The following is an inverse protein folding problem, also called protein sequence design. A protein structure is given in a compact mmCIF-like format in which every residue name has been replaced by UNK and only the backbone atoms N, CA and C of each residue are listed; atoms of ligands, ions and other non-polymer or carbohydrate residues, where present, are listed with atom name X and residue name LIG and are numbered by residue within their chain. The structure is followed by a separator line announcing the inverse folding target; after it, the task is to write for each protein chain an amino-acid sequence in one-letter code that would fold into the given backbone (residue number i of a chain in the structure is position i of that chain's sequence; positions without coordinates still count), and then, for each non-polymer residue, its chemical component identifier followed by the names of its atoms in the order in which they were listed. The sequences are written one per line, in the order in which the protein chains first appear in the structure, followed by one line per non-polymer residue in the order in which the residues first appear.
data_IF_463972468841
#
_entry.id   IF_463972468841
#
_cell.length_a   1.000
_cell.length_b   1.000
_cell.length_c   1.000
_cell.angle_alpha   90.00
_cell.angle_beta   90.00
_cell.angle_gamma   90.00
#
_symmetry.space_group_name_H-M   'P 1'
#
loop_
_entity.id
_entity.type
_entity.pdbx_description
1 polymer ?
#
# COMPACT_ATOMS: atom_id res chain seq x y z
N UNK A 1 -0.18 -23.49 22.97
CA UNK A 1 -0.39 -23.45 21.75
C UNK A 1 -1.87 -22.29 21.74
N UNK A 2 -2.38 -21.46 21.20
CA UNK A 2 -3.33 -20.26 20.86
C UNK A 2 -3.94 -20.98 19.49
N UNK A 3 -5.49 -21.24 19.62
CA UNK A 3 -6.46 -21.36 18.47
C UNK A 3 -7.32 -20.46 18.72
N UNK A 4 -6.95 -19.45 17.48
CA UNK A 4 -7.56 -18.04 17.25
C UNK A 4 -8.52 -18.25 15.95
N UNK A 5 -9.28 -17.38 15.42
CA UNK A 5 -10.28 -17.69 14.35
C UNK A 5 -9.62 -16.97 13.16
N UNK A 6 -10.02 -17.22 12.25
CA UNK A 6 -9.64 -16.42 10.93
C UNK A 6 -9.53 -15.18 11.16
N UNK A 7 -10.89 -14.42 11.36
CA UNK A 7 -11.07 -13.33 11.83
C UNK A 7 -9.68 -12.27 12.64
N UNK A 8 -9.78 -13.14 13.64
CA UNK A 8 -8.54 -12.49 14.51
C UNK A 8 -7.11 -12.58 13.99
N UNK A 9 -6.92 -13.37 13.01
CA UNK A 9 -5.55 -13.96 12.02
C UNK A 9 -5.44 -11.81 11.26
N UNK A 10 -6.73 -12.08 10.39
CA UNK A 10 -7.17 -11.06 9.15
C UNK A 10 -6.96 -9.64 9.90
N UNK A 11 -7.76 -9.56 11.19
CA UNK A 11 -7.57 -8.06 12.30
C UNK A 11 -6.25 -7.95 12.81
N UNK A 12 -5.50 -9.54 13.48
CA UNK A 12 -3.90 -9.27 13.97
C UNK A 12 -3.06 -8.48 12.83
N UNK A 13 -3.01 -8.83 11.86
CA UNK A 13 -2.52 -8.67 10.48
C UNK A 13 -2.82 -6.99 9.81
N UNK A 14 -3.76 -6.70 9.98
CA UNK A 14 -4.41 -5.50 9.76
C UNK A 14 -3.87 -4.74 10.47
N UNK A 15 -4.26 -4.86 11.69
CA UNK A 15 -4.01 -4.02 13.04
C UNK A 15 -2.55 -3.80 13.51
N UNK A 16 -1.72 -4.80 13.59
CA UNK A 16 -0.10 -4.48 13.46
C UNK A 16 0.28 -3.54 12.47
N UNK A 17 0.32 -3.68 11.21
CA UNK A 17 0.90 -3.19 10.40
C UNK A 17 -0.04 -1.91 10.30
N UNK A 18 -0.83 -1.13 10.79
CA UNK A 18 -1.31 0.30 11.20
C UNK A 18 -0.29 1.19 12.29
N UNK A 19 0.52 0.16 13.23
CA UNK A 19 1.25 0.64 14.00
C UNK A 19 2.70 0.41 13.55
N UNK A 20 2.86 -0.12 12.64
CA UNK A 20 4.33 -0.60 12.84
C UNK A 20 5.04 0.38 11.74
N UNK A 21 5.25 1.95 11.58
CA UNK A 21 5.40 3.01 11.05
C UNK A 21 6.88 3.70 11.56
N UNK A 22 7.18 3.88 10.16
CA UNK A 22 8.72 4.90 10.31
C UNK A 22 8.27 6.14 10.85
N UNK A 23 9.30 7.40 10.16
CA UNK A 23 8.75 8.67 11.10
C UNK A 23 8.23 9.12 9.83
N UNK A 24 7.69 8.87 8.57
CA UNK A 24 6.47 9.48 8.12
C UNK A 24 5.73 9.29 8.44
N UNK A 25 5.01 8.02 9.00
CA UNK A 25 3.90 7.55 9.66
C UNK A 25 3.51 7.02 8.66
N UNK A 26 4.15 5.81 7.84
CA UNK A 26 3.77 5.42 6.97
C UNK A 26 4.06 3.73 6.98
N UNK A 27 3.92 2.80 6.59
CA UNK A 27 4.57 1.53 7.15
C UNK A 27 6.05 1.25 6.94
N UNK A 28 6.48 0.57 7.65
CA UNK A 28 8.26 0.24 7.52
C UNK A 28 8.07 -0.90 6.69
N UNK A 29 8.92 -0.55 5.44
CA UNK A 29 9.76 -1.73 4.67
C UNK A 29 10.67 -2.53 5.14
N UNK A 30 9.89 -3.61 5.50
CA UNK A 30 10.49 -4.66 6.38
C UNK A 30 11.33 -5.79 5.23
N UNK A 31 12.26 -5.28 4.60
CA UNK A 31 12.91 -6.10 3.82
C UNK A 31 11.89 -5.98 1.89
N UNK A 32 11.34 -6.76 2.22
CA UNK A 32 10.00 -6.70 1.06
C UNK A 32 8.85 -6.73 0.91
N UNK A 33 8.06 -5.65 0.48
CA UNK A 33 6.82 -5.88 -0.34
C UNK A 33 6.44 -6.61 -1.11
N UNK A 34 5.94 -6.24 -2.02
CA UNK A 34 5.54 -6.81 -3.44
C UNK A 34 6.79 -6.82 -4.19
N UNK A 35 7.51 -5.87 -3.86
CA UNK A 35 8.89 -6.05 -4.90
C UNK A 35 10.48 -6.52 -4.04
N UNK A 36 10.35 -7.82 -4.58
CA UNK A 36 11.22 -8.10 -3.61
C UNK A 36 12.66 -7.92 -3.75
N UNK A 37 12.81 -7.17 -4.94
CA UNK A 37 14.64 -6.28 -5.04
C UNK A 37 14.37 -4.75 -4.34
N UNK A 38 13.28 -4.59 -3.27
CA UNK A 38 13.36 -3.50 -2.27
C UNK A 38 14.10 -3.78 -1.01
N UNK A 39 15.01 -4.40 -1.06
CA UNK A 39 14.91 -5.35 0.32
C UNK A 39 16.35 -4.57 1.04
N UNK A 40 16.90 -3.81 0.90
CA UNK A 40 17.95 -3.28 1.92
C UNK A 40 17.46 -1.94 2.33
N UNK A 41 16.53 -1.15 2.36
CA UNK A 41 15.86 -0.14 3.15
C UNK A 41 15.07 -0.66 4.62
N UNK A 42 15.69 -1.87 5.67
CA UNK A 42 15.52 -2.63 6.53
C UNK A 42 15.47 -1.34 7.19
N UNK A 43 15.77 -0.68 7.96
CA UNK A 43 16.18 0.16 9.08
C UNK A 43 14.88 1.43 9.08
N UNK A 44 14.68 1.95 8.21
CA UNK A 44 14.16 3.37 8.00
C UNK A 44 13.03 3.35 6.73
N UNK A 45 13.20 2.38 5.74
CA UNK A 45 12.43 2.40 4.44
C UNK A 45 11.15 2.43 5.32
N UNK A 46 10.28 3.11 4.10
CA UNK A 46 8.87 2.99 4.76
C UNK A 46 7.97 2.92 3.18
N UNK A 47 6.87 1.84 3.23
CA UNK A 47 5.81 1.55 2.18
C UNK A 47 4.72 2.42 2.24
N UNK A 48 4.79 3.60 1.38
CA UNK A 48 2.77 4.43 1.07
C UNK A 48 2.72 3.65 0.06
N UNK A 49 2.70 2.41 -0.81
CA UNK A 49 1.97 2.12 -1.68
C UNK A 49 1.35 0.76 -0.37
N UNK A 50 2.29 0.02 0.35
CA UNK A 50 1.33 -0.53 1.29
C UNK A 50 0.63 -0.26 2.58
N UNK A 51 0.91 0.89 2.38
CA UNK A 51 -0.23 1.89 3.82
C UNK A 51 -1.35 1.89 2.91
N UNK A 52 -1.22 2.27 1.60
CA UNK A 52 -2.97 2.22 0.93
C UNK A 52 -3.39 1.00 0.80
N UNK A 53 -2.43 -0.47 0.14
CA UNK A 53 -3.00 -1.48 0.70
C UNK A 53 -4.14 -1.93 1.72
N UNK A 54 -3.36 -1.72 2.55
CA UNK A 54 -3.69 -2.22 4.09
C UNK A 54 -4.70 -1.10 4.62
N UNK A 55 -4.65 0.20 4.43
CA UNK A 55 -6.15 1.19 4.05
C UNK A 55 -7.30 0.43 3.19
N UNK A 56 -7.12 -0.03 2.03
CA UNK A 56 -7.83 -0.77 1.60
C UNK A 56 -8.63 -1.74 2.28
N UNK A 57 -7.29 -3.18 2.40
CA UNK A 57 -7.51 -4.17 3.33
C UNK A 57 -8.87 -4.05 4.17
N UNK A 58 -8.44 -2.92 5.24
CA UNK A 58 -9.77 -2.45 6.64
C UNK A 58 -10.35 -2.16 5.77
N UNK A 59 -11.16 -1.40 5.18
CA UNK A 59 -12.29 -1.09 4.42
C UNK A 59 -13.12 -2.32 3.68
N UNK A 60 -12.12 -3.32 3.01
CA UNK A 60 -12.94 -4.48 2.47
C UNK A 60 -13.41 -5.34 3.81
N UNK A 61 -12.35 -5.39 4.76
CA UNK A 61 -12.65 -6.25 6.03
C UNK A 61 -13.98 -5.59 6.84
N UNK A 62 -14.12 -4.50 6.88
CA UNK A 62 -15.40 -3.67 7.58
C UNK A 62 -16.46 -4.03 6.64
N UNK A 63 -16.69 -4.13 5.26
CA UNK A 63 -18.00 -4.47 4.61
C UNK A 63 -18.10 -6.06 4.32
N UNK A 64 -16.63 -6.72 4.63
CA UNK A 64 -17.21 -8.33 4.90
C UNK A 64 -17.76 -8.12 6.49
N UNK A 65 -17.32 -7.74 7.47
CA UNK A 65 -18.11 -7.74 8.85
C UNK A 65 -19.18 -7.56 8.66
N UNK A 66 -19.60 -6.19 7.93
CA UNK A 66 -21.13 -5.85 7.56
C UNK A 66 -22.16 -6.80 6.72
N UNK A 67 -21.45 -7.54 6.28
CA UNK A 67 -22.26 -8.22 5.12
C UNK A 67 -22.53 -9.45 6.22
N UNK A 68 -21.59 -9.99 7.01
CA UNK A 68 -21.92 -11.19 7.74
C UNK A 68 -22.81 -10.82 8.97
N UNK A 69 -23.00 -9.55 9.48
CA UNK A 69 -23.84 -9.20 10.69
C UNK A 69 -25.39 -8.74 10.25
N UNK A 70 -25.45 -8.35 8.70
CA UNK A 70 -26.79 -8.41 7.48
C UNK A 70 -27.12 -10.12 7.39
N UNK A 71 -26.26 -11.23 7.30
CA UNK A 71 -26.83 -12.39 6.59
C UNK A 71 -26.59 -13.24 7.79
N UNK A 72 -26.11 -13.23 8.78
CA UNK A 72 -26.33 -14.43 9.82
C UNK A 72 -26.47 -13.79 11.37
N UNK A 73 -26.93 -12.66 11.40
CA UNK A 73 -27.32 -11.83 12.50
C UNK A 73 -26.39 -11.73 14.13
N UNK A 74 -24.91 -12.17 13.62
CA UNK A 74 -24.42 -12.42 14.43
C UNK A 74 -23.31 -10.88 14.18
N UNK A 75 -23.58 -10.77 15.42
CA UNK A 75 -23.12 -8.92 16.14
C UNK A 75 -22.50 -8.89 16.58
N UNK A 76 -21.43 -9.74 17.02
CA UNK A 76 -20.50 -10.29 18.10
C UNK A 76 -19.85 -11.36 18.58
N UNK A 77 -17.93 -10.97 18.09
CA UNK A 77 -16.87 -11.83 18.43
C UNK A 77 -16.42 -12.21 19.46
N UNK A 78 -15.60 -12.46 19.35
CA UNK A 78 -14.73 -13.08 20.51
C UNK A 78 -13.35 -12.60 19.94
N UNK A 79 -12.04 -12.21 20.11
CA UNK A 79 -11.12 -11.88 20.18
C UNK A 79 -10.13 -12.09 21.24
N UNK A 80 -8.70 -12.02 20.86
CA UNK A 80 -7.86 -12.70 22.35
C UNK A 80 -7.60 -10.92 23.01
N UNK A 81 -7.69 -11.04 24.72
CA UNK A 81 -8.13 -10.37 25.11
C UNK A 81 -7.02 -9.25 24.98
N UNK A 82 -5.35 -9.77 24.58
CA UNK A 82 -4.44 -8.90 24.06
C UNK A 82 -4.32 -7.72 23.26
N UNK A 83 -5.05 -8.31 22.18
CA UNK A 83 -5.99 -7.25 20.85
C UNK A 83 -6.10 -6.05 21.25
N UNK A 84 -6.78 -6.07 22.27
CA UNK A 84 -8.19 -5.22 22.61
C UNK A 84 -7.38 -3.56 22.91
N UNK A 85 -6.21 -3.77 22.96
CA UNK A 85 -5.32 -2.68 23.09
C UNK A 85 -4.95 -2.11 21.05
N UNK A 86 -4.93 -2.83 20.52
CA UNK A 86 -5.35 -2.66 19.17
C UNK A 86 -6.01 -1.85 18.44
N UNK A 87 -7.44 -1.78 19.23
CA UNK A 87 -8.80 -1.19 18.42
C UNK A 87 -8.31 0.22 19.21
N UNK A 88 -7.40 1.44 19.78
CA UNK A 88 -7.56 2.35 19.79
C UNK A 88 -7.61 3.11 18.66
N UNK A 89 -8.65 3.91 19.31
CA UNK A 89 -8.64 5.00 18.79
C UNK A 89 -8.15 6.84 18.86
N UNK A 90 -7.80 7.34 17.80
CA UNK A 90 -8.20 8.86 18.03
C UNK A 90 -6.90 9.45 17.72
N UNK A 91 -7.36 10.67 16.89
CA UNK A 91 -6.15 11.78 16.13
C UNK A 91 -4.48 11.75 16.58
N UNK A 92 -4.76 12.01 17.84
CA UNK A 92 -3.83 12.11 18.35
C UNK A 92 -2.32 11.53 18.40
N UNK A 93 -3.39 9.83 18.43
CA UNK A 93 -2.43 8.39 18.38
C UNK A 93 -2.35 8.33 16.93
N UNK A 94 -3.05 8.51 15.88
CA UNK A 94 -3.08 8.59 14.40
C UNK A 94 -1.82 9.43 14.17
N UNK A 95 -1.93 10.33 14.09
CA UNK A 95 -0.88 11.40 14.06
C UNK A 95 0.30 11.62 14.39
N UNK A 96 0.78 10.85 15.62
CA UNK A 96 1.92 10.36 16.16
C UNK A 96 2.45 8.99 15.98
N UNK A 97 3.58 8.96 15.17
CA UNK A 97 4.42 7.41 14.64
C UNK A 97 5.11 6.79 16.29
N UNK A 98 5.28 7.42 17.12
CA UNK A 98 6.45 7.20 18.03
C UNK A 98 5.11 6.93 19.21
N UNK A 99 3.70 7.51 19.19
CA UNK A 99 2.92 6.67 19.86
C UNK A 99 2.31 5.19 19.00
N UNK A 100 2.02 4.88 18.00
CA UNK A 100 1.95 3.98 17.26
C UNK A 100 2.89 2.81 17.64
N UNK A 101 4.06 3.43 17.32
CA UNK A 101 5.36 2.24 17.67
C UNK A 101 5.01 1.58 19.24
N UNK A 102 4.98 2.56 20.40
CA UNK A 102 5.12 2.04 21.84
C UNK A 102 3.76 1.76 21.92
N UNK A 103 2.82 1.53 21.72
CA UNK A 103 1.40 0.73 21.61
C UNK A 103 1.51 -0.87 20.66
N UNK A 104 2.49 -0.71 19.71
CA UNK A 104 2.73 -1.55 18.88
C UNK A 104 3.85 -2.75 19.91
N UNK A 105 4.24 -1.98 20.52
CA UNK A 105 5.28 -2.36 21.59
C UNK A 105 5.14 -3.27 22.42
N UNK A 106 3.63 -2.35 23.16
CA UNK A 106 3.44 -2.68 24.37
C UNK A 106 2.53 -4.34 24.15
N UNK A 107 1.85 -4.02 22.90
CA UNK A 107 0.83 -5.25 22.61
C UNK A 107 2.31 -6.57 22.26
N UNK A 108 3.56 -6.10 21.80
CA UNK A 108 4.59 -7.01 21.26
C UNK A 108 5.13 -8.00 22.56
N UNK A 109 5.68 -7.13 23.75
CA UNK A 109 5.85 -7.47 25.18
C UNK A 109 4.71 -8.56 25.26
N UNK A 110 3.34 -8.10 25.86
CA UNK A 110 2.06 -8.59 26.08
C UNK A 110 2.34 -10.08 25.14
N UNK A 111 2.49 -10.40 24.22
CA UNK A 111 2.58 -11.49 23.50
C UNK A 111 3.99 -12.57 23.13
N UNK A 112 4.85 -12.06 23.88
CA UNK A 112 6.32 -12.29 23.76
C UNK A 112 6.64 -14.04 23.74
N UNK A 113 5.90 -14.39 25.10
CA UNK A 113 6.07 -15.56 25.70
C UNK A 113 4.70 -16.26 25.41
N UNK A 114 3.68 -15.98 26.17
CA UNK A 114 2.74 -16.85 26.17
C UNK A 114 1.61 -15.67 26.23
N UNK A 115 0.15 -16.33 25.08
CA UNK A 115 -0.98 -15.78 25.25
C UNK A 115 -1.86 -16.07 26.34
N UNK A 116 -2.63 -15.44 27.22
CA UNK A 116 -3.00 -15.76 28.42
C UNK A 116 -4.14 -16.93 28.44
N UNK A 117 -5.04 -16.60 26.52
CA UNK A 117 -5.98 -17.45 26.42
C UNK A 117 -7.53 -16.76 26.97
N UNK A 118 -6.58 -15.88 27.34
CA UNK A 118 -8.76 -15.48 28.09
C UNK A 118 -8.93 -14.21 26.40
N UNK A 119 -10.19 -14.39 26.33
CA UNK A 119 -10.92 -13.91 25.19
C UNK A 119 -11.44 -12.81 25.91
N UNK A 120 -11.58 -11.00 24.44
CA UNK A 120 -12.69 -10.30 24.93
C UNK A 120 -13.38 -10.40 24.17
N UNK A 121 -15.06 -10.00 24.22
CA UNK A 121 -16.24 -10.07 23.41
C UNK A 121 -16.17 -8.32 23.05
N UNK A 122 -16.15 -8.11 21.56
CA UNK A 122 -16.11 -6.99 20.34
C UNK A 122 -17.29 -7.14 19.90
N UNK A 123 -18.17 -5.91 19.98
CA UNK A 123 -19.21 -5.68 18.67
C UNK A 123 -18.78 -5.41 17.28
N UNK A 124 -19.13 -6.34 16.37
CA UNK A 124 -18.33 -6.09 15.40
C UNK A 124 -18.69 -4.67 14.60
N UNK A 125 -20.25 -3.43 14.66
CA UNK A 125 -20.10 -2.40 14.80
C UNK A 125 -18.91 -0.73 15.38
N UNK A 126 -18.59 -1.69 16.21
CA UNK A 126 -17.21 -1.17 16.77
C UNK A 126 -15.83 -1.40 16.23
N UNK A 127 -15.59 -2.68 15.51
CA UNK A 127 -14.80 -3.17 14.96
C UNK A 127 -14.85 -2.31 13.39
N UNK A 128 -15.63 -2.56 13.08
CA UNK A 128 -16.10 -1.60 11.40
C UNK A 128 -15.43 -0.34 11.42
N UNK A 129 -16.42 0.63 12.48
CA UNK A 129 -16.18 2.00 12.93
C UNK A 129 -14.32 2.24 12.92
N UNK A 130 -13.78 1.50 13.91
CA UNK A 130 -12.16 1.36 14.49
C UNK A 130 -11.51 0.87 12.67
N UNK A 131 -11.88 0.33 11.96
CA UNK A 131 -11.36 0.01 10.91
C UNK A 131 -11.25 1.28 9.73
N UNK A 132 -12.70 1.45 9.64
CA UNK A 132 -13.21 2.89 9.02
C UNK A 132 -12.24 3.85 9.28
N UNK A 133 -12.47 4.43 10.95
CA UNK A 133 -11.56 5.24 10.84
C UNK A 133 -9.95 5.64 10.63
N UNK A 134 -9.64 4.35 11.07
CA UNK A 134 -7.64 3.83 10.80
C UNK A 134 -7.30 4.00 9.04
N UNK A 135 -8.66 3.71 8.41
CA UNK A 135 -8.44 3.22 6.69
C UNK A 135 -8.17 4.87 6.20
N UNK A 136 -9.77 5.61 6.40
CA UNK A 136 -9.71 7.15 6.21
C UNK A 136 -8.60 7.66 6.12
N UNK A 137 -8.37 7.52 7.69
CA UNK A 137 -6.79 8.48 8.07
C UNK A 137 -5.81 8.44 7.71
N UNK A 138 -5.06 6.94 7.68
CA UNK A 138 -4.40 6.54 6.54
C UNK A 138 -4.53 7.44 4.79
N UNK A 139 -5.70 7.35 4.02
CA UNK A 139 -5.74 7.62 2.55
C UNK A 139 -5.73 8.98 2.95
N UNK A 140 -6.10 9.60 3.87
CA UNK A 140 -6.33 11.55 3.88
C UNK A 140 -4.72 12.02 4.19
N UNK A 141 -4.15 10.88 4.90
CA UNK A 141 -2.54 11.31 5.07
C UNK A 141 -1.40 11.53 3.97
N UNK A 142 -1.74 9.79 3.06
CA UNK A 142 -1.23 9.72 1.78
C UNK A 142 -2.07 10.96 0.76
N UNK A 143 -3.01 11.46 1.03
CA UNK A 143 -3.35 12.37 -0.47
C UNK A 143 -2.82 13.76 0.25
N UNK A 144 -2.37 14.00 1.36
CA UNK A 144 -1.99 15.48 2.01
C UNK A 144 -0.21 15.16 1.71
N UNK A 145 0.06 14.68 2.07
CA UNK A 145 1.78 14.56 2.33
C UNK A 145 2.51 13.67 1.09
N UNK A 146 2.05 12.53 0.26
CA UNK A 146 2.53 11.93 -0.67
C UNK A 146 2.26 12.07 -1.98
N UNK A 147 1.27 13.44 -2.08
CA UNK A 147 1.34 13.74 -3.62
C UNK A 147 2.18 14.48 -4.10
N UNK A 148 2.87 14.34 -5.15
CA UNK A 148 3.41 14.91 -6.15
C UNK A 148 2.96 15.60 -7.53
N UNK A 149 3.08 16.93 -7.75
CA UNK A 149 2.63 18.25 -8.49
C UNK A 149 3.59 17.59 -9.91
N UNK A 150 2.81 17.56 -11.32
CA UNK A 150 3.41 18.09 -12.28
C UNK A 150 2.80 18.95 -13.52
N UNK A 151 2.55 20.35 -13.20
CA UNK A 151 1.61 21.00 -13.78
C UNK A 151 0.58 20.76 -14.28
N UNK A 152 -0.32 20.77 -13.58
CA UNK A 152 -1.92 19.86 -13.41
C UNK A 152 -1.80 18.09 -13.68
N UNK A 153 -0.73 17.65 -13.68
CA UNK A 153 -0.76 16.01 -13.59
C UNK A 153 -0.09 15.70 -12.21
N UNK A 154 0.18 14.42 -11.48
CA UNK A 154 1.06 14.25 -10.65
C UNK A 154 0.91 12.66 -9.76
N UNK A 155 1.28 11.86 -9.84
CA UNK A 155 1.41 10.92 -9.16
C UNK A 155 1.67 10.44 -7.08
N UNK A 156 1.29 9.63 -6.79
CA UNK A 156 1.98 9.49 -5.21
C UNK A 156 3.38 9.30 -5.00
N UNK A 157 4.45 9.66 -4.14
CA UNK A 157 5.60 9.11 -3.36
C UNK A 157 5.23 7.61 -3.01
N UNK A 158 5.85 6.50 -3.34
CA UNK A 158 5.36 5.19 -3.28
C UNK A 158 6.53 4.50 -2.25
N UNK A 159 7.54 5.31 -1.76
CA UNK A 159 8.37 4.50 -0.71
C UNK A 159 9.34 5.95 -0.01
N UNK A 160 10.13 5.73 1.01
CA UNK A 160 11.24 6.14 1.90
C UNK A 160 12.70 5.24 1.82
N UNK A 161 13.37 5.76 1.01
CA UNK A 161 14.36 4.86 1.29
C UNK A 161 15.45 5.05 3.03
N UNK A 162 16.18 4.28 3.29
CA UNK A 162 17.05 3.77 4.42
C UNK A 162 17.41 5.07 5.05
N UNK A 163 17.89 6.42 4.49
CA UNK A 163 18.11 8.00 4.77
C UNK A 163 16.85 8.58 4.82
N UNK A 164 15.56 7.76 4.79
CA UNK A 164 14.25 8.69 4.94
C UNK A 164 13.91 9.67 3.79
N UNK A 165 14.48 9.36 3.03
CA UNK A 165 14.07 10.60 1.68
C UNK A 165 13.44 10.06 0.83
N UNK A 166 12.39 10.58 -0.17
CA UNK A 166 11.10 10.09 -0.57
C UNK A 166 11.97 9.56 -2.09
N UNK A 167 11.40 8.50 -2.66
CA UNK A 167 12.21 8.02 -3.65
C UNK A 167 11.83 8.45 -4.58
N UNK A 168 10.35 8.87 -5.16
CA UNK A 168 10.20 9.00 -5.98
C UNK A 168 9.59 11.00 -5.95
N UNK A 169 10.19 11.68 -6.95
CA UNK A 169 10.42 13.17 -7.23
C UNK A 169 9.95 13.72 -8.60
N UNK A 170 9.72 15.24 -8.84
CA UNK A 170 9.14 15.98 -9.72
C UNK A 170 10.35 16.82 -9.83
N UNK A 171 11.55 16.62 -10.50
CA UNK A 171 11.93 17.99 -10.53
C UNK A 171 12.61 18.42 -11.86
N UNK A 172 12.82 19.63 -12.62
CA UNK A 172 12.96 20.45 -13.73
C UNK A 172 13.88 19.46 -15.01
N UNK A 173 15.21 18.30 -14.05
CA UNK A 173 16.03 17.24 -14.67
C UNK A 173 15.99 16.39 -14.64
N UNK A 174 14.78 16.05 -13.40
CA UNK A 174 14.78 14.24 -12.36
C UNK A 174 13.16 14.22 -12.83
N UNK A 175 12.97 12.95 -13.45
CA UNK A 175 10.97 12.54 -12.63
C UNK A 175 11.34 11.09 -12.34
N UNK A 176 11.29 11.11 -11.12
CA UNK A 176 11.00 9.48 -10.13
C UNK A 176 9.63 9.03 -10.51
N UNK A 177 9.18 8.36 -11.02
CA UNK A 177 8.00 7.60 -10.49
C UNK A 177 8.03 6.29 -10.69
N UNK A 178 7.22 5.52 -10.05
CA UNK A 178 6.88 3.95 -9.98
C UNK A 178 5.96 4.09 -10.13
N UNK A 179 5.57 2.24 -10.98
CA UNK A 179 4.08 2.07 -11.53
C UNK A 179 3.34 1.76 -10.48
N UNK A 180 3.79 0.93 -9.32
CA UNK A 180 3.73 0.09 -7.98
C UNK A 180 2.73 0.97 -7.07
N UNK A 181 3.06 2.00 -6.74
CA UNK A 181 2.61 2.98 -5.67
C UNK A 181 1.58 3.61 -6.41
N UNK A 182 1.06 3.95 -7.24
CA UNK A 182 0.02 4.11 -8.16
C UNK A 182 -0.89 3.46 -8.36
N UNK A 183 -0.36 2.10 -8.70
CA UNK A 183 -1.46 0.93 -9.19
C UNK A 183 -2.14 0.67 -7.36
N UNK A 184 -1.74 0.26 -6.13
CA UNK A 184 -2.00 0.28 -4.93
C UNK A 184 -2.55 1.57 -4.56
N UNK A 185 -2.70 2.73 -4.70
CA UNK A 185 -3.15 4.09 -4.65
C UNK A 185 -4.95 4.13 -5.34
N UNK A 186 -4.56 3.79 -6.78
CA UNK A 186 -5.43 3.64 -7.17
C UNK A 186 -6.46 2.09 -6.64
N UNK A 187 -6.04 1.09 -6.36
CA UNK A 187 -6.83 -0.05 -6.14
C UNK A 187 -6.76 0.12 -4.71
N UNK A 188 -6.54 0.90 -3.71
CA UNK A 188 -7.15 0.85 -2.53
C UNK A 188 -8.45 2.15 -2.37
N UNK A 189 -8.26 3.08 -3.45
CA UNK A 189 -9.23 3.86 -3.59
C UNK A 189 -8.92 5.09 -2.38
N UNK A 190 -7.17 4.94 -2.34
CA UNK A 190 -6.84 6.34 -1.51
C UNK A 190 -6.68 7.43 -2.82
N UNK A 191 -6.26 6.71 -4.22
CA UNK A 191 -6.32 8.25 -5.13
C UNK A 191 -8.02 8.73 -5.22
N UNK A 192 -7.85 9.42 -5.44
CA UNK A 192 -9.40 10.45 -5.70
C UNK A 192 -8.96 9.93 -7.39
N UNK A 193 -10.58 10.66 -7.88
CA UNK A 193 -11.28 10.05 -9.04
C UNK A 193 -10.02 10.87 -10.16
N UNK A 194 -10.04 12.22 -9.81
CA UNK A 194 -9.05 13.56 -10.35
C UNK A 194 -7.82 13.31 -10.43
N UNK A 195 -7.50 12.44 -9.22
CA UNK A 195 -5.89 12.16 -8.49
C UNK A 195 -5.88 10.68 -9.98
N UNK A 196 -6.41 9.59 -9.68
CA UNK A 196 -6.41 8.71 -10.46
C UNK A 196 -6.67 9.12 -12.53
N UNK A 197 -6.55 10.14 -12.62
CA UNK A 197 -6.79 10.54 -13.93
C UNK A 197 -5.69 11.18 -14.08
N UNK A 198 -5.23 12.07 -13.01
CA UNK A 198 -3.66 12.49 -13.05
C UNK A 198 -2.51 11.48 -13.51
N UNK A 199 -2.63 10.34 -12.43
CA UNK A 199 -1.83 9.22 -12.58
C UNK A 199 -1.81 9.15 -13.80
N UNK A 200 -2.74 8.67 -14.88
CA UNK A 200 -2.95 8.34 -15.98
C UNK A 200 -2.58 8.54 -17.05
N UNK A 201 -2.74 9.98 -16.94
CA UNK A 201 -1.54 10.77 -17.63
C UNK A 201 -0.37 10.95 -17.99
N UNK A 202 0.17 11.11 -16.02
CA UNK A 202 1.45 11.09 -15.97
C UNK A 202 1.83 9.23 -16.35
N UNK A 203 1.43 8.66 -16.40
CA UNK A 203 1.93 6.95 -16.44
C UNK A 203 2.10 6.98 -18.15
N UNK A 204 1.57 7.90 -18.71
CA UNK A 204 0.93 7.51 -20.12
C UNK A 204 2.66 8.37 -20.90
N UNK A 205 2.66 9.52 -19.74
CA UNK A 205 3.80 10.19 -20.38
C UNK A 205 5.45 9.66 -19.62
N UNK A 206 5.78 9.00 -19.32
CA UNK A 206 6.72 8.83 -18.20
C UNK A 206 6.88 7.14 -17.87
N UNK A 207 5.80 6.42 -17.62
CA UNK A 207 5.91 5.07 -17.82
C UNK A 207 5.75 4.32 -19.39
N UNK A 208 4.68 4.33 -20.13
CA UNK A 208 4.87 4.19 -21.13
C UNK A 208 5.63 4.28 -22.13
N UNK A 209 5.78 3.11 -22.69
CA UNK A 209 7.18 2.87 -23.74
C UNK A 209 6.75 1.91 -24.93
N UNK A 210 6.16 2.10 -25.82
CA UNK A 210 5.85 1.06 -26.95
C UNK A 210 7.17 -0.05 -27.43
N UNK A 211 7.97 0.27 -27.44
CA UNK A 211 8.84 -0.49 -28.37
C UNK A 211 8.60 -1.67 -26.91
N UNK A 212 9.23 -1.40 -25.58
CA UNK A 212 8.72 -2.23 -24.38
C UNK A 212 7.55 -3.01 -24.25
N UNK A 213 6.39 -2.63 -25.32
CA UNK A 213 4.95 -3.38 -25.07
C UNK A 213 4.45 -2.84 -24.01
N UNK A 214 4.50 -1.61 -23.28
CA UNK A 214 3.68 -2.07 -22.25
C UNK A 214 4.19 -0.42 -20.87
N UNK A 215 3.74 -0.72 -20.21
CA UNK A 215 4.17 0.48 -19.01
C UNK A 215 5.36 -0.47 -18.20
N UNK A 216 6.46 0.95 -18.06
CA UNK A 216 7.53 -0.09 -17.33
C UNK A 216 7.39 -0.10 -15.76
N UNK A 217 7.89 -0.18 -15.29
CA UNK A 217 7.59 -0.46 -13.24
C UNK A 217 8.25 0.79 -12.92
N UNK A 218 9.06 1.56 -13.68
CA UNK A 218 9.67 2.97 -12.88
C UNK A 218 10.17 3.98 -14.28
N UNK A 219 10.32 5.31 -14.23
CA UNK A 219 11.27 6.05 -15.11
C UNK A 219 12.45 5.29 -14.90
N UNK A 220 13.74 5.48 -15.48
CA UNK A 220 14.91 5.42 -15.17
C UNK A 220 15.76 6.70 -14.38
N UNK A 221 15.95 5.96 -13.13
CA UNK A 221 16.63 7.16 -12.47
C UNK A 221 17.68 7.53 -12.57
N UNK A 222 18.48 7.01 -13.03
CA UNK A 222 20.15 7.25 -13.71
C UNK A 222 20.66 7.61 -12.55
N UNK A 223 20.65 6.46 -11.72
CA UNK A 223 21.62 6.50 -10.37
C UNK A 223 21.58 5.12 -9.27
N UNK A 224 22.07 4.96 -9.31
CA UNK A 224 22.53 3.42 -8.23
C UNK A 224 21.97 3.96 -6.56
N UNK A 225 20.74 3.38 -6.26
CA UNK A 225 20.01 3.55 -4.95
C UNK A 225 19.85 2.05 -4.35
N UNK A 226 21.42 1.62 -4.30
CA UNK A 226 21.39 0.12 -3.32
C UNK A 226 20.57 0.66 -2.31
N UNK A 227 20.90 1.58 -1.35
CA UNK A 227 20.44 1.56 -0.23
C UNK A 227 18.73 1.61 0.15
N UNK A 228 18.17 1.27 -1.29
CA UNK A 228 17.01 0.97 -0.99
C UNK A 228 16.36 -0.51 -1.55
N UNK A 229 17.14 -0.73 -2.72
CA UNK A 229 17.35 -2.43 -2.93
C UNK A 229 18.42 -2.87 -4.05
N UNK A 230 18.44 -4.36 -4.04
CA UNK A 230 19.28 -4.65 -5.55
C UNK A 230 18.78 -4.47 -6.62
N UNK A 231 17.32 -3.83 -7.15
CA UNK A 231 16.80 -3.83 -8.43
C UNK A 231 17.84 -2.32 -8.94
N UNK A 232 18.24 -1.37 -8.27
CA UNK A 232 18.58 -0.59 -9.02
C UNK A 232 20.30 -1.10 -9.50
N UNK A 233 20.64 -2.75 -9.02
CA UNK A 233 21.49 -3.34 -9.23
C UNK A 233 21.85 -3.93 -11.19
N UNK A 234 20.22 -3.85 -11.47
CA UNK A 234 19.61 -4.19 -12.76
C UNK A 234 20.01 -3.48 -14.02
N UNK A 235 20.17 -3.31 -14.73
CA UNK A 235 20.39 -2.74 -16.26
C UNK A 235 19.01 -1.91 -16.34
N UNK A 236 19.16 -0.66 -16.60
CA UNK A 236 17.23 -0.03 -16.73
C UNK A 236 16.61 -0.67 -18.17
N UNK A 237 15.52 -1.59 -17.57
CA UNK A 237 14.58 -1.95 -18.48
C UNK A 237 14.46 -3.41 -18.47
N UNK A 238 15.13 -3.75 -17.73
CA UNK A 238 15.49 -5.23 -16.76
C UNK A 238 15.11 -5.78 -15.47
N UNK A 239 14.20 -6.53 -15.35
CA UNK A 239 13.88 -6.80 -13.87
C UNK A 239 12.84 -5.84 -13.14
N UNK A 240 13.01 -5.80 -12.18
CA UNK A 240 12.58 -4.60 -11.41
C UNK A 240 12.91 -3.50 -11.65
N UNK A 241 14.08 -3.58 -12.06
CA UNK A 241 14.37 -1.89 -12.30
C UNK A 241 14.06 -1.25 -14.17
N UNK A 242 12.34 -1.24 -14.16
CA UNK A 242 12.11 -0.75 -15.38
C UNK A 242 11.33 -1.71 -16.13
N UNK A 243 11.55 -2.33 -15.99
CA UNK A 243 11.07 -3.62 -16.96
C UNK A 243 9.36 -3.39 -16.93
N UNK A 244 8.72 -4.07 -18.09
CA UNK A 244 7.08 -4.38 -18.55
C UNK A 244 7.07 -5.71 -17.78
N UNK A 245 6.09 -5.12 -16.21
CA UNK A 245 5.85 -6.61 -15.86
C UNK A 245 4.37 -6.85 -15.89
N UNK A 246 3.90 -7.99 -16.64
CA UNK A 246 2.36 -8.42 -17.23
C UNK A 246 1.54 -8.32 -16.08
N UNK A 247 2.38 -9.12 -14.66
CA UNK A 247 1.24 -8.74 -13.56
C UNK A 247 1.20 -7.61 -13.02
N UNK A 248 2.21 -6.24 -13.00
CA UNK A 248 1.43 -5.61 -12.59
C UNK A 248 0.73 -4.41 -13.81
N UNK A 249 0.83 -4.88 -14.96
CA UNK A 249 -0.13 -4.24 -15.70
C UNK A 249 -0.97 -4.24 -15.53
N UNK A 250 -1.37 -6.09 -15.63
CA UNK A 250 -3.14 -6.54 -15.22
C UNK A 250 -3.30 -6.07 -14.09
N UNK A 251 -2.61 -5.73 -12.74
CA UNK A 251 -3.05 -5.10 -11.65
C UNK A 251 -3.59 -3.96 -11.89
N UNK A 252 -2.62 -3.07 -12.78
CA UNK A 252 -3.09 -1.68 -13.15
C UNK A 252 -4.16 -1.40 -14.07
N UNK A 253 -4.74 -2.25 -15.04
CA UNK A 253 -5.80 -2.44 -15.51
C UNK A 253 -7.00 -2.53 -15.04
N UNK A 254 -6.69 -3.94 -14.08
CA UNK A 254 -7.77 -3.52 -12.80
C UNK A 254 -8.09 -2.62 -11.90
N UNK A 255 -7.42 -1.72 -11.22
CA UNK A 255 -7.41 -1.13 -10.54
C UNK A 255 -8.37 0.43 -11.24
N UNK A 256 -7.65 0.80 -12.49
CA UNK A 256 -8.30 1.85 -13.78
C UNK A 256 -9.76 0.93 -13.47
N UNK A 257 -10.20 0.02 -14.04
CA UNK A 257 -11.21 -0.38 -14.57
C UNK A 257 -12.17 -0.81 -13.08
N UNK A 258 -12.00 -0.68 -11.72
CA UNK A 258 -12.29 -0.54 -10.27
C UNK A 258 -12.86 1.18 -10.51
N UNK A 259 -12.09 1.90 -10.73
CA UNK A 259 -12.55 3.38 -10.72
C UNK A 259 -13.17 3.89 -11.39
N UNK A 260 -13.15 2.79 -12.71
CA UNK A 260 -14.44 3.65 -13.89
C UNK A 260 -13.64 4.01 -14.84
N UNK A 261 -12.13 3.85 -15.16
CA UNK A 261 -11.49 4.36 -15.91
C UNK A 261 -11.38 3.06 -17.49
N UNK A 262 -12.62 2.94 -17.82
CA UNK A 262 -12.51 1.56 -18.55
C UNK A 262 -11.37 2.04 -20.36
N UNK A 263 -11.38 2.97 -20.56
CA UNK A 263 -10.53 3.39 -21.79
C UNK A 263 -9.47 3.39 -21.34
N UNK A 264 -8.82 3.60 -20.40
CA UNK A 264 -7.18 3.48 -20.13
C UNK A 264 -7.07 2.28 -19.02
N UNK A 265 -7.76 1.45 -18.60
CA UNK A 265 -7.98 0.41 -18.28
C UNK A 265 -7.81 -0.92 -19.55
N UNK A 266 -8.99 -0.83 -20.88
CA UNK A 266 -8.49 -1.25 -21.94
C UNK A 266 -6.89 -1.36 -22.51
N UNK A 267 -6.66 0.31 -23.19
CA UNK A 267 -5.29 0.80 -23.25
C UNK A 267 -4.45 -0.07 -22.75
N UNK A 268 -4.22 -0.36 -21.16
CA UNK A 268 -3.19 -1.23 -20.34
C UNK A 268 -3.08 -2.79 -20.67
N UNK A 269 -4.55 -3.29 -21.17
CA UNK A 269 -4.77 -4.94 -21.53
C UNK A 269 -4.34 -4.95 -22.64
N UNK A 270 -4.64 -4.06 -24.10
CA UNK A 270 -4.81 -4.31 -25.38
C UNK A 270 -2.74 -3.67 -25.85
N UNK A 271 -2.12 -3.07 -24.88
CA UNK A 271 -0.62 -3.16 -24.82
C UNK A 271 0.25 -4.28 -24.61
N UNK A 272 -0.22 -5.15 -23.46
CA UNK A 272 0.08 -6.30 -23.48
C UNK A 272 -0.13 -7.53 -24.27
N UNK A 273 -1.59 -7.55 -24.80
CA UNK A 273 -2.21 -8.40 -26.04
C UNK A 273 -0.67 -8.12 -26.85
N UNK A 274 -0.61 -7.26 -27.70
CA UNK A 274 -0.18 -6.76 -28.82
C UNK A 274 1.35 -7.17 -28.77
N UNK A 275 2.19 -6.73 -27.74
CA UNK A 275 3.38 -7.06 -27.24
C UNK A 275 3.58 -9.00 -27.29
N UNK A 276 2.35 -9.53 -26.79
CA UNK A 276 2.19 -10.69 -26.70
C UNK A 276 2.11 -11.51 -27.99
N UNK A 277 1.54 -10.65 -29.45
CA UNK A 277 0.71 -11.36 -30.78
C UNK A 277 1.87 -11.18 -31.46
N UNK A 278 2.89 -10.11 -31.02
CA UNK A 278 4.18 -9.48 -32.12
C UNK A 278 5.72 -9.84 -31.20
N UNK A 279 5.72 -10.76 -30.20
CA UNK A 279 6.78 -11.65 -29.40
C UNK A 279 7.32 -12.26 -31.13
N UNK A 280 8.54 -12.33 -31.42
CA UNK A 280 9.29 -12.81 -32.74
C UNK A 280 10.00 -13.50 -31.73
#
# INVERSE_FOLDING_TARGET
VYFGTILEHILLQNLTAFYDVGEHNEMKLHGADWNDAMDMAWDNGESVAFTCAYAGNMNNIADCLENLERISGINRVEIASEMECLFSCGRDLYENADKKRKLLGSYTKKCAHNISGDTAIVRIDEIVRNLREKADWMMENIRKNEWITDGGDGWFNGYYDDHKNPVECCEKDRVRMMLTSQVFAIMSGTATKEQTAAISRSADKYLFDEKAGGYRLNTNFREEKFDLGRMFGFAYGEKENGAVFSHMAVMYANALYSQGFVKEGYKVLNTLLHAAMNFE
#
